data_IF_593845836568
#
_entry.id   IF_593845836568
#
_cell.length_a   1.000
_cell.length_b   1.000
_cell.length_c   1.000
_cell.angle_alpha   90.00
_cell.angle_beta   90.00
_cell.angle_gamma   90.00
#
_symmetry.space_group_name_H-M   'P 1'
#
loop_
_entity.id
_entity.type
_entity.pdbx_description
1 polymer ?
#
# COMPACT_ATOMS: atom_id res chain seq x y z
N UNK A 1 15.31 -11.16 17.56
CA UNK A 1 15.90 -10.58 16.04
C UNK A 1 14.67 -10.65 15.26
N UNK A 2 14.16 -9.51 15.28
CA UNK A 2 12.49 -9.06 14.83
C UNK A 2 13.00 -8.68 13.13
N UNK A 3 12.55 -9.29 12.44
CA UNK A 3 12.98 -9.38 10.70
C UNK A 3 11.43 -8.02 10.49
N UNK A 4 11.42 -6.95 10.22
CA UNK A 4 10.15 -6.26 9.28
C UNK A 4 10.54 -6.57 8.05
N UNK A 5 9.22 -6.83 7.03
CA UNK A 5 8.75 -7.24 6.04
C UNK A 5 8.37 -6.12 5.49
N UNK A 6 8.41 -5.67 4.66
CA UNK A 6 7.60 -4.69 3.73
C UNK A 6 6.58 -5.45 2.86
N UNK A 7 5.47 -5.22 3.86
CA UNK A 7 4.38 -6.18 2.94
C UNK A 7 2.89 -5.24 1.97
N UNK A 8 2.46 -5.79 0.71
CA UNK A 8 1.63 -5.80 -0.31
C UNK A 8 0.56 -6.51 0.02
N UNK A 9 -0.38 -6.50 0.49
CA UNK A 9 -1.40 -7.58 0.17
C UNK A 9 -2.94 -6.85 -0.12
N UNK A 10 -3.28 -7.87 -1.46
CA UNK A 10 -4.52 -7.29 -1.80
C UNK A 10 -5.74 -8.32 -1.35
N UNK A 11 -6.40 -7.99 -0.85
CA UNK A 11 -7.42 -8.70 -0.77
C UNK A 11 -9.13 -7.75 -1.16
N UNK A 12 -9.79 -8.83 -1.71
CA UNK A 12 -10.73 -8.30 -2.78
C UNK A 12 -10.48 -7.15 -3.50
N UNK A 13 -10.28 -6.41 -3.48
CA UNK A 13 -10.42 -4.68 -3.77
C UNK A 13 -9.72 -3.76 -3.74
N UNK A 14 -8.85 -4.10 -2.33
CA UNK A 14 -8.28 -3.46 -1.13
C UNK A 14 -6.95 -3.91 -1.48
N UNK A 15 -6.05 -2.74 -1.46
CA UNK A 15 -4.65 -3.11 -1.06
C UNK A 15 -4.14 -2.34 0.10
N UNK A 16 -3.39 -3.39 0.70
CA UNK A 16 -2.92 -2.69 2.19
C UNK A 16 -1.26 -2.72 1.69
N UNK A 17 -0.49 -1.72 2.12
CA UNK A 17 0.78 -1.49 2.06
C UNK A 17 1.80 -0.98 3.78
N UNK A 18 1.83 -2.02 3.88
CA UNK A 18 3.02 -2.06 5.22
C UNK A 18 4.30 -1.92 5.49
N UNK A 19 4.66 -0.65 5.18
CA UNK A 19 6.36 -0.31 5.56
C UNK A 19 6.96 -0.58 6.45
N UNK A 20 8.49 -0.31 6.19
CA UNK A 20 9.40 -0.82 7.39
C UNK A 20 9.50 0.05 8.35
N UNK A 21 8.67 1.14 8.10
CA UNK A 21 8.85 2.23 9.27
C UNK A 21 8.15 3.33 8.62
N UNK A 22 8.13 4.82 9.99
CA UNK A 22 7.39 6.13 9.01
C UNK A 22 7.99 6.16 7.87
N UNK A 23 7.11 5.99 7.02
CA UNK A 23 7.53 7.21 5.95
C UNK A 23 6.94 8.83 6.06
N UNK A 24 8.23 9.59 5.15
CA UNK A 24 7.69 10.33 5.07
C UNK A 24 6.11 11.06 4.70
N UNK A 25 5.96 12.31 4.21
CA UNK A 25 3.87 12.56 3.71
C UNK A 25 4.63 12.48 2.31
N UNK A 26 5.37 12.69 1.46
CA UNK A 26 5.85 12.37 0.04
C UNK A 26 5.80 11.16 -0.46
N UNK A 27 7.00 10.37 0.48
CA UNK A 27 6.98 9.13 0.02
C UNK A 27 5.94 7.95 0.57
N UNK A 28 4.62 8.82 1.60
CA UNK A 28 3.31 7.79 1.40
C UNK A 28 2.42 8.35 0.77
N UNK A 29 2.82 9.01 -0.03
CA UNK A 29 1.88 9.72 -1.12
C UNK A 29 2.38 8.92 -2.61
N UNK A 30 3.68 9.38 -2.16
CA UNK A 30 4.84 8.30 -3.42
C UNK A 30 4.30 6.81 -3.77
N UNK A 31 4.26 6.19 -2.48
CA UNK A 31 3.53 4.82 -2.12
C UNK A 31 2.28 4.58 -2.35
N UNK A 32 1.51 5.17 -2.28
CA UNK A 32 -0.15 5.43 -2.28
C UNK A 32 -0.83 5.20 -3.55
N UNK A 33 0.02 6.30 -4.73
CA UNK A 33 0.00 6.31 -6.04
C UNK A 33 0.45 4.98 -6.77
N UNK A 34 1.75 4.21 -6.47
CA UNK A 34 2.28 3.34 -6.99
C UNK A 34 0.67 1.80 -6.79
N UNK A 35 0.37 2.28 -5.07
CA UNK A 35 -0.56 1.39 -4.87
C UNK A 35 -1.61 1.10 -6.04
N UNK A 36 -2.08 2.58 -6.11
CA UNK A 36 -3.12 2.82 -6.98
C UNK A 36 -2.99 2.25 -8.10
N UNK A 37 -2.11 2.68 -8.94
CA UNK A 37 -1.45 2.04 -10.46
C UNK A 37 -1.40 0.25 -10.61
N UNK A 38 -0.97 -0.54 -9.14
CA UNK A 38 -0.97 -2.18 -8.58
C UNK A 38 -2.32 -2.45 -8.67
N UNK A 39 -3.20 -1.95 -8.25
CA UNK A 39 -4.95 -2.07 -7.55
C UNK A 39 -5.58 -2.07 -9.04
N UNK A 40 -4.99 -0.83 -9.89
CA UNK A 40 -5.78 -0.83 -11.47
C UNK A 40 -5.86 -1.96 -12.27
N UNK A 41 -4.24 -2.63 -11.91
CA UNK A 41 -3.99 -3.74 -13.14
C UNK A 41 -4.66 -4.88 -12.69
N UNK A 42 -4.56 -5.43 -10.89
CA UNK A 42 -4.78 -6.57 -10.61
C UNK A 42 -6.46 -6.64 -10.50
N UNK A 43 -7.42 -5.48 -10.32
CA UNK A 43 -8.52 -5.29 -10.00
C UNK A 43 -8.98 -4.01 -10.98
N UNK A 44 -9.71 -4.00 -12.18
CA UNK A 44 -10.08 -3.39 -12.69
C UNK A 44 -10.97 -2.20 -12.54
N UNK A 45 -11.57 -2.56 -11.70
CA UNK A 45 -12.67 -1.82 -11.38
C UNK A 45 -12.64 -1.20 -9.90
N UNK A 46 -11.80 -1.72 -9.34
CA UNK A 46 -11.17 -1.10 -7.82
C UNK A 46 -11.38 0.66 -7.91
N UNK A 47 -11.31 1.28 -6.61
CA UNK A 47 -11.27 2.48 -6.71
C UNK A 47 -9.72 3.20 -6.09
N UNK A 48 -9.10 3.97 -6.79
CA UNK A 48 -7.93 4.70 -5.95
C UNK A 48 -8.07 4.61 -4.42
N UNK A 49 -8.94 4.99 -4.05
CA UNK A 49 -9.61 4.97 -2.80
C UNK A 49 -9.29 4.12 -1.46
N UNK A 50 -9.39 2.93 -2.56
CA UNK A 50 -9.24 1.37 -2.36
C UNK A 50 -7.59 1.02 -1.39
N UNK A 51 -6.69 2.01 -1.62
CA UNK A 51 -5.55 1.95 -1.26
C UNK A 51 -4.95 2.63 0.01
N UNK A 52 -4.50 1.67 0.98
CA UNK A 52 -4.32 2.10 2.11
C UNK A 52 -3.24 1.54 2.57
N UNK A 53 -2.48 3.01 2.80
CA UNK A 53 -0.64 2.63 3.40
C UNK A 53 -0.91 3.27 5.25
N UNK A 54 -0.36 1.70 5.45
CA UNK A 54 -0.97 1.75 7.44
C UNK A 54 0.24 2.63 7.52
N UNK A 55 0.39 2.80 9.03
CA UNK A 55 1.52 3.11 9.87
C UNK A 55 2.43 1.78 10.40
N UNK A 56 3.58 1.52 10.20
CA UNK A 56 4.40 0.43 10.43
C UNK A 56 3.87 0.02 12.15
N UNK A 57 3.75 -1.11 12.39
CA UNK A 57 3.32 -0.65 14.24
C UNK A 57 4.98 -0.39 14.89
#
# INVERSE_FOLDING_TARGET
>A
MTVRLLTWTIARRRLTVEPFGRLTKRDRAAVAAEGARLLAFVAPDADPADVAVVSAA
#
